data_IF_663391139167
#
_entry.id   IF_663391139167
#
_cell.length_a   1.000
_cell.length_b   1.000
_cell.length_c   1.000
_cell.angle_alpha   90.00
_cell.angle_beta   90.00
_cell.angle_gamma   90.00
#
_symmetry.space_group_name_H-M   'P 1'
#
loop_
_entity.id
_entity.type
_entity.pdbx_description
1 polymer ?
#
# COMPACT_ATOMS: atom_id res chain seq x y z
N UNK A 1 20.85 1.51 -16.19
CA UNK A 1 19.55 1.41 -15.93
C UNK A 1 18.73 2.01 -15.05
N UNK A 2 17.95 3.06 -15.29
CA UNK A 2 17.22 4.39 -14.46
C UNK A 2 16.55 3.53 -13.67
N UNK A 3 17.21 3.26 -12.28
CA UNK A 3 16.27 2.84 -11.11
C UNK A 3 15.32 3.92 -11.08
N UNK A 4 13.52 3.54 -11.15
CA UNK A 4 12.69 4.18 -10.99
C UNK A 4 12.44 4.41 -9.38
N UNK A 5 13.21 5.37 -9.00
CA UNK A 5 13.59 6.09 -7.37
C UNK A 5 12.28 6.39 -7.14
N UNK A 6 10.88 6.95 -7.52
CA UNK A 6 9.87 7.68 -7.50
C UNK A 6 9.08 6.58 -6.25
N UNK A 7 9.36 5.53 -5.67
CA UNK A 7 8.59 5.28 -4.63
C UNK A 7 9.63 4.39 -3.61
N UNK A 8 9.70 4.94 -2.72
CA UNK A 8 10.39 4.03 -1.89
C UNK A 8 8.94 3.56 -0.67
N UNK A 9 9.02 2.55 -0.58
CA UNK A 9 8.36 1.81 0.29
C UNK A 9 9.33 1.24 1.27
N UNK A 10 9.96 1.36 2.09
CA UNK A 10 10.70 0.89 3.28
C UNK A 10 9.80 -0.01 4.20
N UNK A 11 8.81 0.91 4.43
CA UNK A 11 7.82 -0.67 5.17
C UNK A 11 7.36 -1.69 4.64
N UNK A 12 7.55 -1.73 3.47
CA UNK A 12 6.28 -3.03 2.45
C UNK A 12 4.96 -2.77 2.55
N UNK A 13 4.10 -1.50 2.82
CA UNK A 13 3.12 -1.00 3.19
C UNK A 13 2.10 -1.55 1.96
N UNK A 14 2.86 -0.57 0.54
CA UNK A 14 2.30 -0.77 -0.33
C UNK A 14 1.64 -1.79 -1.02
N UNK A 15 3.27 -2.48 -1.34
CA UNK A 15 3.02 -4.26 -1.56
C UNK A 15 1.94 -4.94 -0.61
N UNK A 16 2.08 -4.93 0.51
CA UNK A 16 1.47 -6.14 1.34
C UNK A 16 0.27 -5.14 1.38
N UNK A 17 -0.58 -4.35 1.75
CA UNK A 17 -1.68 -4.29 2.29
C UNK A 17 -2.02 -3.55 0.75
N UNK A 18 -1.84 -2.55 -0.43
CA UNK A 18 -2.45 -2.20 -0.95
C UNK A 18 -2.65 -3.59 -2.47
N UNK A 19 -1.42 -3.92 -2.73
CA UNK A 19 -1.41 -4.91 -4.12
C UNK A 19 -2.42 -6.12 -3.01
N UNK A 20 -2.25 -6.80 -1.57
CA UNK A 20 -2.55 -7.89 -0.88
C UNK A 20 -4.15 -7.86 -0.83
N UNK A 21 -4.82 -6.33 -0.11
CA UNK A 21 -6.07 -6.26 -0.68
C UNK A 21 -6.51 -5.96 -1.87
N UNK A 22 -6.25 -5.52 -2.81
CA UNK A 22 -6.72 -5.35 -3.96
C UNK A 22 -6.91 -7.10 -5.26
N UNK A 23 -6.07 -7.68 -4.32
CA UNK A 23 -5.73 -9.19 -5.14
C UNK A 23 -7.01 -9.39 -4.52
N UNK A 24 -7.49 -9.86 -2.72
CA UNK A 24 -7.80 -10.41 -2.01
C UNK A 24 -9.44 -10.09 -2.24
N UNK A 25 -10.11 -8.84 -2.58
CA UNK A 25 -11.06 -8.34 -2.83
C UNK A 25 -11.62 -9.01 -4.40
N UNK A 26 -10.48 -8.66 -5.10
CA UNK A 26 -10.95 -9.55 -6.84
C UNK A 26 -11.11 -11.12 -6.57
N UNK A 27 -10.49 -11.66 -5.70
CA UNK A 27 -10.45 -12.86 -5.61
C UNK A 27 -12.00 -13.69 -5.02
N UNK A 28 -12.68 -12.67 -4.02
CA UNK A 28 -14.16 -12.96 -3.87
C UNK A 28 -14.93 -13.35 -5.57
N UNK A 29 -14.66 -12.37 -6.67
CA UNK A 29 -15.50 -12.75 -7.60
C UNK A 29 -15.24 -13.89 -8.53
N UNK A 30 -13.95 -14.46 -7.81
CA UNK A 30 -13.39 -15.80 -8.82
C UNK A 30 -13.95 -16.75 -8.03
N UNK A 31 -13.58 -16.89 -6.76
CA UNK A 31 -14.22 -17.59 -5.86
C UNK A 31 -14.98 -18.24 -4.66
N UNK A 32 -16.10 -17.01 -4.94
CA UNK A 32 -17.25 -17.06 -3.69
C UNK A 32 -17.46 -17.76 -4.05
N UNK A 33 -18.39 -19.16 -2.88
CA UNK A 33 -19.39 -20.05 -2.92
C UNK A 33 -20.62 -19.87 -1.96
N UNK A 34 -21.86 -19.84 -2.51
CA UNK A 34 -22.98 -19.45 -2.23
C UNK A 34 -23.28 -20.52 -0.73
N UNK A 35 -22.79 -21.65 -1.28
CA UNK A 35 -23.22 -22.25 0.53
C UNK A 35 -22.75 -22.23 1.46
N UNK A 36 -21.57 -21.33 1.75
CA UNK A 36 -20.65 -21.17 2.48
C UNK A 36 -21.21 -19.46 3.27
N UNK A 37 -21.39 -18.74 2.10
CA UNK A 37 -22.63 -17.42 2.55
C UNK A 37 -23.68 -17.77 3.15
N UNK A 38 -24.34 -18.56 3.49
CA UNK A 38 -25.65 -19.21 3.61
C UNK A 38 -25.98 -18.77 5.23
N UNK A 39 -24.59 -19.07 6.26
CA UNK A 39 -25.00 -18.33 7.52
C UNK A 39 -24.33 -17.18 7.70
N UNK A 40 -24.14 -16.65 7.00
CA UNK A 40 -22.96 -15.02 7.16
C UNK A 40 -24.25 -13.85 7.06
N UNK A 41 -25.34 -14.23 6.83
CA UNK A 41 -26.38 -12.94 6.77
C UNK A 41 -26.46 -12.16 5.67
N UNK A 42 -25.40 -12.84 4.48
CA UNK A 42 -25.85 -12.62 2.76
C UNK A 42 -25.82 -13.88 1.60
N UNK A 43 -26.92 -14.18 2.21
CA UNK A 43 -27.84 -15.31 1.58
C UNK A 43 -28.05 -15.45 -0.03
N UNK A 44 -27.99 -14.38 -0.39
CA UNK A 44 -28.07 -13.98 -1.74
C UNK A 44 -26.18 -13.91 -2.21
N UNK A 45 -25.74 -13.70 -1.87
CA UNK A 45 -24.00 -14.14 -2.75
C UNK A 45 -24.32 -14.53 -3.97
N UNK A 46 -23.95 -14.21 -5.09
CA UNK A 46 -24.01 -15.65 -6.32
C UNK A 46 -22.13 -16.35 -5.90
N UNK A 47 -22.30 -17.55 -6.84
CA UNK A 47 -20.93 -17.79 -6.62
C UNK A 47 -20.23 -17.26 -8.03
N UNK A 48 -19.35 -17.47 -7.46
CA UNK A 48 -17.61 -16.90 -8.27
C UNK A 48 -17.66 -17.60 -10.27
N UNK A 49 -17.36 -17.16 -10.26
CA UNK A 49 -16.95 -17.64 -11.98
C UNK A 49 -16.36 -18.63 -12.33
N UNK A 50 -15.54 -19.19 -11.16
CA UNK A 50 -14.88 -20.57 -11.19
C UNK A 50 -15.96 -21.75 -10.36
N UNK A 51 -16.85 -21.48 -10.02
CA UNK A 51 -18.19 -22.08 -9.41
C UNK A 51 -19.61 -21.74 -10.01
N UNK A 52 -19.54 -21.55 -11.28
CA UNK A 52 -20.88 -21.07 -11.96
C UNK A 52 -21.44 -20.07 -12.29
N UNK A 53 -20.72 -18.76 -11.73
CA UNK A 53 -21.99 -17.70 -11.31
C UNK A 53 -22.11 -17.23 -12.45
N UNK A 54 -21.43 -17.29 -13.47
CA UNK A 54 -21.66 -16.87 -14.64
C UNK A 54 -22.11 -14.75 -14.48
N UNK A 55 -22.83 -14.40 -15.45
CA UNK A 55 -23.47 -12.93 -15.68
C UNK A 55 -23.61 -12.69 -14.02
N UNK A 56 -24.21 -13.13 -13.06
CA UNK A 56 -24.01 -12.77 -11.60
C UNK A 56 -22.73 -12.49 -11.45
N UNK A 57 -22.02 -12.98 -11.46
CA UNK A 57 -20.08 -13.13 -11.00
C UNK A 57 -19.16 -12.23 -12.21
N UNK A 58 -20.09 -11.71 -13.45
CA UNK A 58 -19.76 -11.10 -13.28
C UNK A 58 -20.00 -9.90 -13.38
N UNK A 59 -21.16 -9.39 -13.02
CA UNK A 59 -22.02 -8.18 -12.44
C UNK A 59 -21.02 -8.16 -10.77
N UNK A 60 -20.67 -8.82 -10.10
CA UNK A 60 -20.31 -9.01 -8.78
C UNK A 60 -18.96 -8.31 -9.19
N UNK A 61 -17.98 -8.93 -9.97
CA UNK A 61 -16.82 -8.16 -10.08
C UNK A 61 -16.73 -6.86 -10.67
N UNK A 62 -17.81 -6.47 -11.46
CA UNK A 62 -17.97 -5.14 -11.41
C UNK A 62 -17.99 -4.32 -10.54
N UNK A 63 -18.82 -4.25 -9.22
CA UNK A 63 -19.29 -4.12 -8.23
C UNK A 63 -18.05 -3.58 -6.96
N UNK A 64 -17.67 -4.65 -7.60
CA UNK A 64 -16.32 -4.71 -6.90
C UNK A 64 -15.18 -3.76 -6.91
N UNK A 65 -14.94 -3.98 -8.35
CA UNK A 65 -14.13 -2.92 -9.27
C UNK A 65 -14.42 -1.23 -8.93
N UNK A 66 -15.47 -1.29 -9.36
CA UNK A 66 -16.09 -0.06 -8.85
C UNK A 66 -15.81 0.32 -7.17
N UNK A 67 -15.97 -0.83 -6.43
CA UNK A 67 -16.21 -0.57 -4.46
C UNK A 67 -14.42 0.10 -4.78
N UNK A 68 -13.57 -0.70 -5.06
CA UNK A 68 -12.17 -0.58 -5.03
C UNK A 68 -11.93 1.17 -5.71
N UNK A 69 -12.02 1.51 -6.41
CA UNK A 69 -12.21 2.86 -7.65
C UNK A 69 -12.13 3.49 -6.27
N UNK A 70 -13.77 3.86 -5.66
CA UNK A 70 -14.62 4.80 -4.88
C UNK A 70 -13.66 4.95 -3.72
N UNK A 71 -13.32 3.46 -3.39
CA UNK A 71 -12.32 3.43 -1.88
C UNK A 71 -11.22 4.48 -2.03
N UNK A 72 -10.49 3.63 -3.25
CA UNK A 72 -9.03 4.83 -3.28
C UNK A 72 -8.89 6.05 -3.79
N UNK A 73 -10.27 6.52 -4.45
CA UNK A 73 -10.58 8.08 -4.60
C UNK A 73 -10.77 8.90 -3.41
N UNK A 74 -11.50 7.97 -2.41
CA UNK A 74 -12.07 8.48 -1.32
C UNK A 74 -10.39 8.92 -0.48
N UNK A 75 -10.11 7.77 -0.30
CA UNK A 75 -8.67 7.97 0.71
C UNK A 75 -7.48 8.79 -0.02
N UNK A 76 -7.78 8.94 -1.08
CA UNK A 76 -6.48 9.59 -1.74
C UNK A 76 -7.21 11.23 -1.45
N UNK A 77 -8.23 11.49 -1.84
CA UNK A 77 -8.66 13.06 -1.73
C UNK A 77 -8.82 13.04 0.26
N UNK A 78 -9.28 12.59 1.04
CA UNK A 78 -9.06 12.76 2.24
C UNK A 78 -7.70 12.91 2.73
N UNK A 79 -6.55 12.15 2.64
CA UNK A 79 -5.63 12.21 2.99
C UNK A 79 -4.86 13.20 2.39
N UNK A 80 -4.80 14.10 1.15
CA UNK A 80 -4.68 15.10 0.74
C UNK A 80 -5.36 16.08 1.27
N UNK A 81 -6.52 16.11 1.86
CA UNK A 81 -7.12 16.82 2.44
C UNK A 81 -6.47 17.07 3.98
N UNK A 82 -6.08 15.95 4.76
CA UNK A 82 -5.65 16.54 5.42
C UNK A 82 -4.40 16.67 5.93
N UNK A 83 -3.59 16.34 4.83
CA UNK A 83 -1.93 16.57 4.82
C UNK A 83 -2.33 18.41 4.35
N UNK A 84 -2.78 18.81 3.92
CA UNK A 84 -2.95 20.27 3.21
C UNK A 84 -3.39 21.03 4.69
N UNK A 85 -4.27 20.64 5.15
CA UNK A 85 -5.03 20.99 6.90
C UNK A 85 -3.93 21.33 7.59
N UNK A 86 -3.16 20.07 7.93
CA UNK A 86 -2.37 20.12 8.68
C UNK A 86 -0.89 20.94 8.28
N UNK A 87 -0.61 20.77 7.17
CA UNK A 87 0.55 21.87 6.64
C UNK A 87 0.56 23.19 6.56
N UNK A 88 -0.93 23.48 6.09
CA UNK A 88 -1.58 24.87 6.98
C UNK A 88 -1.00 25.55 8.88
N UNK A 89 -2.02 24.21 9.08
CA UNK A 89 -1.87 24.64 10.55
C UNK A 89 -1.01 24.64 11.33
N UNK A 90 0.28 23.97 11.06
CA UNK A 90 1.66 24.03 11.16
C UNK A 90 2.84 24.95 11.05
N UNK A 91 2.38 25.67 9.55
CA UNK A 91 3.29 26.60 9.12
C UNK A 91 4.34 26.31 8.27
N UNK A 92 3.58 24.60 7.55
CA UNK A 92 4.45 24.24 6.52
C UNK A 92 4.89 23.05 7.59
N UNK A 93 4.68 21.73 6.75
CA UNK A 93 5.45 19.95 6.51
C UNK A 93 6.60 20.28 6.24
N UNK A 94 7.69 20.72 7.24
CA UNK A 94 9.20 20.59 6.43
C UNK A 94 9.55 19.31 6.91
N UNK A 95 9.76 18.21 5.70
CA UNK A 95 10.00 16.77 6.05
C UNK A 95 11.66 16.35 6.20
N UNK A 96 12.02 16.99 7.33
CA UNK A 96 13.15 15.95 8.14
C UNK A 96 13.51 14.91 7.28
N UNK A 97 12.71 14.58 6.45
CA UNK A 97 13.10 13.29 5.54
C UNK A 97 14.25 13.22 5.02
N UNK A 98 14.53 14.40 4.39
CA UNK A 98 15.99 14.48 4.00
C UNK A 98 17.33 14.17 5.02
N UNK A 99 17.23 14.88 5.89
CA UNK A 99 17.69 15.16 6.92
C UNK A 99 18.40 13.45 7.50
N UNK A 100 17.34 13.02 8.05
CA UNK A 100 17.55 11.94 8.81
C UNK A 100 17.87 10.47 7.61
N UNK A 101 16.94 10.59 6.59
CA UNK A 101 17.43 9.39 5.44
C UNK A 101 18.79 10.07 4.29
N UNK A 102 18.88 11.37 4.09
CA UNK A 102 20.19 11.60 3.79
C UNK A 102 21.51 11.42 4.62
N UNK A 103 21.09 11.53 5.73
CA UNK A 103 21.83 11.23 7.08
C UNK A 103 22.75 9.41 6.84
N UNK A 104 21.84 9.14 7.07
CA UNK A 104 21.60 7.54 7.18
C UNK A 104 22.50 7.17 5.62
N UNK A 105 22.08 7.77 4.69
CA UNK A 105 22.73 7.24 3.42
C UNK A 105 24.06 7.74 3.18
N UNK A 106 24.36 8.54 3.75
CA UNK A 106 25.87 9.18 3.43
C UNK A 106 26.94 8.71 4.45
N UNK A 107 26.01 7.97 5.97
CA UNK A 107 26.53 7.02 6.19
C UNK A 107 26.96 5.64 5.81
N UNK A 108 26.15 5.38 5.35
CA UNK A 108 26.06 3.49 4.51
C UNK A 108 27.30 3.85 3.43
N UNK A 109 27.69 5.26 2.71
CA UNK A 109 28.46 5.48 1.60
C UNK A 109 29.67 5.86 2.50
N UNK A 110 29.96 5.81 3.19
CA UNK A 110 31.30 6.19 4.08
C UNK A 110 32.13 4.97 3.67
N UNK A 111 33.57 5.04 3.39
CA UNK A 111 34.24 3.82 3.55
C UNK A 111 34.76 3.27 4.67
N UNK A 112 34.76 2.14 4.99
CA UNK A 112 34.72 1.27 6.42
C UNK A 112 36.05 2.15 6.95
N UNK A 113 35.84 2.77 7.86
CA UNK A 113 37.18 3.52 8.78
C UNK A 113 38.37 2.23 8.54
N UNK A 114 39.92 2.77 8.03
CA UNK A 114 40.43 1.78 8.37
C UNK A 114 40.89 1.23 9.58
N UNK A 115 40.65 -0.11 9.68
CA UNK A 115 41.05 -0.53 11.62
C UNK A 115 42.85 -0.49 11.13
N UNK A 116 43.37 0.53 12.34
CA UNK A 116 44.47 0.82 12.00
C UNK A 116 45.20 1.94 12.65
N UNK A 117 44.49 3.25 12.73
CA UNK A 117 45.13 4.41 13.12
C UNK A 117 44.99 4.06 14.42
N UNK A 118 46.08 3.56 14.73
CA UNK A 118 47.27 3.38 16.02
C UNK A 118 46.99 5.02 16.16
N UNK A 119 46.18 5.97 17.21
CA UNK A 119 46.75 7.13 18.33
C UNK A 119 48.38 7.15 18.45
N UNK A 120 49.21 7.89 18.02
CA UNK A 120 50.47 7.80 18.87
C UNK A 120 50.58 7.73 20.36
N UNK A 121 51.02 6.78 21.26
CA UNK A 121 50.97 7.30 22.04
C UNK A 121 52.14 7.81 22.40
N UNK A 122 52.11 9.26 23.17
CA UNK A 122 53.32 9.75 23.82
C UNK A 122 53.17 9.85 25.49
#
# INVERSE_FOLDING_TARGET
MSRFTWFSDPAGLLAGHLVGGLFGVTMIAFFAQQRFAAGSGFPKLPNGLFFGGGGAAAHQLGVELLGIVAVIATVFFLSLATVALLARALGGITSDYDQVFGAAAAEADSPPEAPGALEPIY
#
